data_IF_042479253102
#
_entry.id   IF_042479253102
#
_cell.length_a   1.000
_cell.length_b   1.000
_cell.length_c   1.000
_cell.angle_alpha   90.00
_cell.angle_beta   90.00
_cell.angle_gamma   90.00
#
_symmetry.space_group_name_H-M   'P 1'
#
loop_
_entity.id
_entity.type
_entity.pdbx_description
1 polymer ?
#
# COMPACT_ATOMS: atom_id res chain seq x y z
N UNK A 1 -32.25 4.31 8.45
CA UNK A 1 -32.43 3.26 8.93
C UNK A 1 -31.43 2.32 8.61
N UNK A 2 -31.14 1.63 7.99
CA UNK A 2 -29.94 0.45 7.19
C UNK A 2 -28.51 1.37 7.16
N UNK A 3 -28.57 2.31 6.67
CA UNK A 3 -27.07 3.47 6.25
C UNK A 3 -26.84 4.07 7.84
N UNK A 4 -27.61 4.51 8.36
CA UNK A 4 -27.60 4.79 10.15
C UNK A 4 -26.82 4.11 10.59
N UNK A 5 -27.24 2.81 10.79
CA UNK A 5 -26.95 1.62 11.51
C UNK A 5 -25.77 1.22 11.03
N UNK A 6 -25.10 1.26 9.75
CA UNK A 6 -23.43 0.55 9.48
C UNK A 6 -23.02 1.63 9.36
N UNK A 7 -23.09 3.58 9.16
CA UNK A 7 -22.39 4.20 9.67
C UNK A 7 -22.11 4.03 11.37
N UNK A 8 -22.63 3.70 12.27
CA UNK A 8 -22.98 3.72 13.72
C UNK A 8 -21.94 2.46 13.89
N UNK A 9 -21.78 1.29 13.37
CA UNK A 9 -21.13 0.42 13.87
C UNK A 9 -19.52 0.63 13.05
N UNK A 10 -19.77 1.60 11.74
CA UNK A 10 -18.33 1.28 11.59
C UNK A 10 -17.68 2.40 12.38
N UNK A 11 -18.20 3.43 13.37
CA UNK A 11 -17.53 4.65 14.12
C UNK A 11 -17.25 3.50 15.38
N UNK A 12 -17.99 2.64 16.07
CA UNK A 12 -17.37 2.06 17.35
C UNK A 12 -16.35 1.28 17.10
N UNK A 13 -16.46 0.68 15.62
CA UNK A 13 -14.73 -0.31 15.45
C UNK A 13 -13.84 0.15 15.54
N UNK A 14 -13.93 1.66 14.47
CA UNK A 14 -12.94 2.33 14.57
C UNK A 14 -12.43 2.77 15.95
N UNK A 15 -14.03 3.09 16.83
CA UNK A 15 -12.98 3.88 17.85
C UNK A 15 -12.13 2.37 19.05
N UNK A 16 -12.32 1.49 19.07
CA UNK A 16 -11.90 0.08 18.95
C UNK A 16 -10.43 0.21 18.28
N UNK A 17 -10.00 0.23 17.10
CA UNK A 17 -9.42 0.02 16.47
C UNK A 17 -8.02 0.71 16.98
N UNK A 18 -8.70 2.01 17.51
CA UNK A 18 -7.74 3.73 17.70
C UNK A 18 -7.20 3.41 19.21
N UNK A 19 -7.94 2.78 20.12
CA UNK A 19 -7.59 2.21 21.41
C UNK A 19 -6.62 1.44 21.41
N UNK A 20 -6.97 0.44 20.29
CA UNK A 20 -5.99 -1.15 20.27
C UNK A 20 -4.52 -0.52 20.07
N UNK A 21 -4.43 0.37 18.82
CA UNK A 21 -3.35 1.02 18.18
C UNK A 21 -2.61 1.66 18.93
N UNK A 22 -3.53 2.74 19.90
CA UNK A 22 -2.87 3.88 20.98
C UNK A 22 -2.12 2.52 22.52
N UNK A 23 -2.61 1.65 22.69
CA UNK A 23 -2.14 0.59 23.77
C UNK A 23 -0.81 -0.25 22.72
N UNK A 24 -0.69 -0.60 22.01
CA UNK A 24 0.00 -0.85 21.39
C UNK A 24 1.28 0.11 21.19
N UNK A 25 0.95 1.19 20.74
CA UNK A 25 1.89 2.35 20.78
C UNK A 25 2.78 2.67 22.06
N UNK A 26 2.15 2.49 23.19
CA UNK A 26 2.42 3.18 24.49
C UNK A 26 3.38 1.49 25.30
N UNK A 27 2.86 0.06 24.76
CA UNK A 27 3.87 -1.20 25.26
C UNK A 27 4.86 -0.75 24.32
N UNK A 28 5.24 -0.32 23.03
CA UNK A 28 6.38 0.15 22.50
C UNK A 28 6.90 1.03 23.13
N UNK A 29 6.50 2.06 24.02
CA UNK A 29 7.15 3.09 24.58
C UNK A 29 7.41 2.94 26.53
N UNK A 30 6.64 1.44 26.88
CA UNK A 30 7.25 0.61 28.19
C UNK A 30 5.50 1.63 29.04
N UNK A 31 5.11 1.73 28.67
CA UNK A 31 4.13 2.92 29.29
C UNK A 31 2.57 1.68 29.75
N UNK A 32 1.83 2.17 30.57
CA UNK A 32 0.69 1.01 31.05
C UNK A 32 -0.78 1.46 31.68
N UNK A 33 -0.49 3.09 32.10
CA UNK A 33 -1.45 3.45 32.64
C UNK A 33 -2.68 4.24 31.63
N UNK A 34 -3.46 3.94 32.43
CA UNK A 34 -5.35 4.81 31.57
C UNK A 34 -4.96 6.40 31.54
N UNK A 35 -4.20 6.81 32.47
CA UNK A 35 -3.81 8.12 32.27
C UNK A 35 -3.11 8.55 30.92
N UNK A 36 -1.93 7.50 30.87
CA UNK A 36 -1.16 7.82 29.65
C UNK A 36 -2.03 7.75 28.78
N UNK A 37 -3.09 6.49 28.23
CA UNK A 37 -3.90 6.05 27.43
C UNK A 37 -5.05 7.48 26.84
N UNK A 38 -5.47 7.99 27.37
CA UNK A 38 -6.04 9.24 27.55
C UNK A 38 -5.71 10.02 27.40
N UNK A 39 -3.97 10.44 26.87
CA UNK A 39 -3.78 11.36 26.69
C UNK A 39 -3.78 11.69 24.97
N UNK A 40 -4.18 10.48 24.45
CA UNK A 40 -4.43 9.98 23.03
C UNK A 40 -5.71 10.56 23.02
N UNK A 41 -6.35 12.08 22.22
CA UNK A 41 -7.60 12.71 22.31
C UNK A 41 -8.27 11.39 21.62
N UNK A 42 -8.20 10.65 20.27
CA UNK A 42 -9.26 9.94 19.91
C UNK A 42 -9.83 8.43 20.88
N UNK A 43 -8.90 8.53 21.77
CA UNK A 43 -9.17 7.41 22.82
C UNK A 43 -10.21 8.10 24.18
N UNK A 44 -9.45 9.41 23.99
CA UNK A 44 -10.32 10.20 25.59
C UNK A 44 -12.05 10.27 24.86
N UNK A 45 -12.14 10.50 23.25
CA UNK A 45 -13.67 10.53 23.25
C UNK A 45 -14.66 9.06 23.54
N UNK A 46 -13.24 7.84 23.46
CA UNK A 46 -13.77 6.64 23.63
C UNK A 46 -13.83 5.61 24.38
N UNK A 47 -13.87 6.64 26.01
CA UNK A 47 -13.29 5.77 27.13
C UNK A 47 -14.05 4.99 27.54
N UNK A 48 -15.45 5.16 27.69
CA UNK A 48 -16.71 4.42 27.98
C UNK A 48 -16.60 3.04 27.17
N UNK A 49 -15.79 2.69 26.03
CA UNK A 49 -15.66 1.31 25.71
C UNK A 49 -14.66 0.67 26.23
N UNK A 50 -13.76 1.18 26.67
CA UNK A 50 -12.66 0.38 27.86
C UNK A 50 -13.03 -1.26 28.95
N UNK A 51 -14.71 -1.09 29.31
CA UNK A 51 -15.24 -1.92 29.98
C UNK A 51 -15.62 -2.93 29.52
N UNK A 52 -16.03 -2.13 27.80
CA UNK A 52 -16.82 -3.21 27.03
C UNK A 52 -15.37 -4.00 26.08
N UNK A 53 -14.46 -3.88 25.83
CA UNK A 53 -13.28 -3.95 25.51
C UNK A 53 -12.76 -5.04 26.53
N UNK A 54 -13.01 -4.81 27.65
CA UNK A 54 -12.46 -5.68 28.77
C UNK A 54 -13.20 -7.02 29.00
N UNK A 55 -14.07 -6.84 28.34
CA UNK A 55 -15.77 -7.72 28.70
C UNK A 55 -15.63 -8.89 27.33
N UNK A 56 -15.17 -8.13 25.81
CA UNK A 56 -14.66 -8.75 25.00
C UNK A 56 -13.18 -9.39 24.61
N UNK A 57 -12.68 -9.70 26.29
CA UNK A 57 -11.61 -9.76 25.92
C UNK A 57 -9.99 -9.44 25.39
N UNK A 58 -10.47 -7.90 24.75
CA UNK A 58 -9.47 -7.73 23.67
C UNK A 58 -8.26 -6.31 24.80
N UNK A 59 -8.86 -6.26 26.02
CA UNK A 59 -7.07 -5.80 26.72
C UNK A 59 -7.91 -6.20 28.74
N UNK A 60 -7.01 -5.53 29.46
CA UNK A 60 -6.96 -5.99 30.89
C UNK A 60 -7.08 -4.83 31.49
N UNK A 61 -7.90 -4.44 32.86
CA UNK A 61 -7.93 -3.67 33.48
C UNK A 61 -7.41 -4.03 34.68
N UNK A 62 -6.34 -3.38 35.43
CA UNK A 62 -5.68 -3.90 36.55
C UNK A 62 -5.77 -2.63 37.25
N UNK A 63 -6.51 -1.83 38.54
CA UNK A 63 -6.48 -0.69 39.00
C UNK A 63 -6.62 0.63 37.97
N UNK A 64 -5.21 1.39 37.93
CA UNK A 64 -4.59 2.25 37.08
C UNK A 64 -3.70 1.79 35.96
N UNK A 65 -3.75 0.77 35.92
CA UNK A 65 -3.18 -0.05 34.49
C UNK A 65 -4.34 -0.67 33.65
N UNK A 66 -3.57 -0.88 32.24
CA UNK A 66 -4.08 -1.23 31.09
C UNK A 66 -3.10 -1.79 30.36
N UNK A 67 -3.42 -3.25 29.87
CA UNK A 67 -2.81 -3.76 28.95
C UNK A 67 -3.52 -4.09 27.87
N UNK A 68 -2.98 -4.82 27.08
CA UNK A 68 -3.46 -6.04 25.69
C UNK A 68 -3.59 -7.42 26.32
N UNK A 69 -4.66 -7.73 25.85
CA UNK A 69 -4.34 -9.40 25.83
C UNK A 69 -4.01 -10.33 24.84
N UNK A 70 -3.49 -10.94 24.78
CA UNK A 70 -3.24 -12.07 23.52
C UNK A 70 -4.28 -11.78 22.56
N UNK A 71 -5.13 -11.66 22.58
CA UNK A 71 -6.45 -11.44 21.30
C UNK A 71 -6.24 -10.02 20.83
N UNK A 72 -6.29 -9.17 22.22
CA UNK A 72 -6.38 -7.58 21.91
C UNK A 72 -4.41 -7.30 21.10
N UNK A 73 -3.43 -8.06 21.15
CA UNK A 73 -2.31 -7.86 20.57
C UNK A 73 -2.26 -8.02 19.30
N UNK A 74 -3.14 -9.08 19.13
CA UNK A 74 -3.12 -10.18 17.78
C UNK A 74 -3.60 -9.13 16.86
N UNK A 75 -4.82 -8.21 17.10
CA UNK A 75 -5.89 -7.39 16.30
C UNK A 75 -4.78 -6.40 16.86
N UNK A 76 -4.00 -5.64 17.40
CA UNK A 76 -3.11 -4.63 17.15
C UNK A 76 -2.66 -4.56 16.89
N UNK A 77 -1.61 -5.84 16.70
CA UNK A 77 -0.63 -5.82 15.89
C UNK A 77 -1.07 -5.72 14.35
N UNK A 78 -2.07 -6.39 13.70
CA UNK A 78 -3.05 -6.23 12.26
C UNK A 78 -3.15 -4.76 11.90
N UNK A 79 -3.85 -3.85 12.97
CA UNK A 79 -4.19 -2.65 13.05
C UNK A 79 -2.40 -1.66 12.49
N UNK A 80 -2.09 -1.78 13.58
CA UNK A 80 -0.37 -1.46 13.64
C UNK A 80 0.02 -1.20 12.08
N UNK A 81 0.27 -2.60 11.82
CA UNK A 81 0.79 -3.38 10.69
C UNK A 81 0.30 -2.16 9.08
N UNK A 82 -1.44 -2.14 8.94
CA UNK A 82 -1.55 -1.56 7.92
C UNK A 82 -1.71 -0.21 8.33
N UNK A 83 -1.04 0.52 9.32
CA UNK A 83 -0.99 1.89 9.67
C UNK A 83 0.34 2.46 9.12
N UNK A 84 0.87 1.44 9.65
CA UNK A 84 2.80 1.68 9.32
C UNK A 84 3.03 1.46 7.74
N UNK A 85 2.07 0.29 6.94
CA UNK A 85 2.76 -0.15 5.92
C UNK A 85 1.81 1.50 4.79
N UNK A 86 0.81 1.90 5.39
CA UNK A 86 0.05 3.22 4.52
C UNK A 86 0.65 4.36 4.97
N UNK A 87 1.23 5.10 6.19
CA UNK A 87 2.78 5.66 6.52
C UNK A 87 3.70 5.81 5.25
N UNK A 88 4.06 4.00 4.99
CA UNK A 88 5.24 4.15 3.98
C UNK A 88 5.12 4.33 3.18
N UNK A 89 3.80 3.51 2.24
CA UNK A 89 2.94 4.07 0.78
C UNK A 89 3.12 5.27 0.45
N UNK A 90 2.49 6.34 1.08
CA UNK A 90 2.46 7.40 1.42
C UNK A 90 3.66 8.26 1.25
N UNK A 91 4.62 8.28 1.67
CA UNK A 91 6.04 8.72 2.15
C UNK A 91 6.46 8.29 0.97
N UNK A 92 6.74 7.22 0.23
CA UNK A 92 7.83 6.76 -0.46
C UNK A 92 6.45 7.03 -2.33
N UNK A 93 5.44 7.49 -2.46
CA UNK A 93 4.55 7.70 -3.57
C UNK A 93 4.26 9.10 -3.80
N UNK A 94 3.70 10.00 -2.68
CA UNK A 94 3.09 11.09 -2.49
C UNK A 94 3.71 12.01 -2.01
N UNK A 95 4.83 11.96 -1.53
CA UNK A 95 5.93 12.79 -1.06
C UNK A 95 5.33 13.74 -0.34
N UNK A 96 4.17 13.85 1.12
CA UNK A 96 3.55 14.40 1.77
C UNK A 96 4.18 14.59 3.14
N UNK A 97 3.66 15.91 3.40
CA UNK A 97 4.40 16.17 4.78
C UNK A 97 3.75 14.91 6.28
N UNK A 98 4.90 15.36 7.06
CA UNK A 98 4.66 13.74 8.38
C UNK A 98 3.35 14.10 8.58
N UNK A 99 2.68 15.17 9.46
CA UNK A 99 1.16 15.55 9.48
C UNK A 99 0.54 14.98 8.47
N UNK A 100 0.18 14.98 7.64
CA UNK A 100 -0.65 14.59 6.41
C UNK A 100 -0.44 13.07 5.93
N UNK A 101 0.83 12.20 6.21
CA UNK A 101 1.00 11.35 6.00
C UNK A 101 -0.19 10.27 7.40
N UNK A 102 0.37 11.08 8.46
CA UNK A 102 -0.38 10.27 9.88
C UNK A 102 -1.26 10.12 9.81
N UNK A 103 -2.02 11.65 9.24
CA UNK A 103 -3.58 11.58 8.97
C UNK A 103 -4.39 11.05 8.18
N UNK A 104 -3.67 10.87 7.08
CA UNK A 104 -4.32 10.32 5.79
C UNK A 104 -4.22 8.62 6.38
N UNK A 105 -3.17 8.03 6.87
CA UNK A 105 -2.68 6.74 6.74
C UNK A 105 -3.80 6.41 7.82
N UNK A 106 -3.69 6.77 9.08
CA UNK A 106 -4.90 6.57 10.29
C UNK A 106 -6.28 6.34 9.47
N UNK A 107 -6.63 7.14 8.40
CA UNK A 107 -7.94 7.10 7.80
C UNK A 107 -8.15 5.69 7.14
N UNK A 108 -6.83 5.43 6.29
CA UNK A 108 -6.81 4.95 5.53
C UNK A 108 -6.48 3.19 6.15
N UNK A 109 -6.05 3.06 7.03
CA UNK A 109 -5.60 1.81 7.45
C UNK A 109 -7.72 0.90 8.02
N UNK A 110 -8.38 1.74 8.30
CA UNK A 110 -9.82 1.28 8.71
C UNK A 110 -11.07 0.67 7.50
N UNK A 111 -9.78 0.94 6.04
CA UNK A 111 -10.51 0.74 4.73
C UNK A 111 -9.21 -0.30 3.53
N UNK A 112 -8.24 -0.65 4.85
CA UNK A 112 -7.85 -2.37 4.03
C UNK A 112 -7.85 -3.20 4.78
N UNK A 113 -8.13 -3.91 3.58
CA UNK A 113 -8.37 -5.09 4.10
C UNK A 113 -7.51 -6.01 3.89
N UNK A 114 -7.11 -7.39 4.50
CA UNK A 114 -5.92 -8.32 4.88
C UNK A 114 -5.76 -8.44 3.48
N UNK A 115 -6.26 -8.78 2.04
CA UNK A 115 -5.44 -9.10 1.04
C UNK A 115 -4.64 -7.64 0.31
N UNK A 116 -5.20 -6.44 0.76
CA UNK A 116 -4.80 -5.24 -0.09
C UNK A 116 -3.90 -5.19 0.60
N UNK A 117 -3.68 -5.31 2.59
CA UNK A 117 -2.22 -5.04 2.97
C UNK A 117 -1.19 -5.88 2.82
N UNK A 118 -1.27 -7.32 2.62
CA UNK A 118 -0.27 -8.21 1.85
C UNK A 118 0.12 -7.67 0.77
N UNK A 119 -0.90 -7.41 -0.28
CA UNK A 119 -0.07 -7.06 -1.83
C UNK A 119 0.38 -5.21 -1.35
N UNK A 120 0.27 -4.64 -0.64
CA UNK A 120 0.99 -3.38 0.15
C UNK A 120 2.29 -3.26 0.41
N UNK A 121 2.35 -4.65 1.23
CA UNK A 121 3.42 -4.84 1.58
C UNK A 121 4.47 -5.28 0.76
N UNK A 122 3.86 -6.29 -0.17
CA UNK A 122 4.79 -6.78 -1.16
C UNK A 122 5.37 -5.89 -2.31
N UNK A 123 4.33 -5.22 -2.67
CA UNK A 123 4.83 -4.07 -3.30
C UNK A 123 5.45 -3.43 -3.34
N UNK A 124 5.64 -2.47 -1.45
CA UNK A 124 6.61 -1.77 -1.20
C UNK A 124 7.82 -2.74 -0.74
N UNK A 125 8.40 -4.30 -1.01
CA UNK A 125 9.04 -4.68 -1.08
C UNK A 125 9.14 -5.30 0.40
N UNK A 126 8.64 -5.42 1.07
CA UNK A 126 8.52 -5.83 2.75
C UNK A 126 9.16 -5.35 3.90
N UNK A 127 8.53 -4.19 3.42
CA UNK A 127 9.52 -2.87 4.43
C UNK A 127 9.44 -3.68 6.09
N UNK A 128 10.90 -2.84 6.85
CA UNK A 128 10.72 -3.55 8.51
C UNK A 128 10.54 -2.52 9.43
N UNK A 129 10.76 -0.87 8.56
CA UNK A 129 10.17 0.04 9.08
C UNK A 129 9.41 0.98 8.89
N UNK A 130 8.08 2.00 9.40
CA UNK A 130 8.04 2.82 8.56
C UNK A 130 9.13 4.45 8.50
N UNK A 131 8.48 4.98 7.61
CA UNK A 131 9.17 6.23 8.12
C UNK A 131 9.80 7.04 8.86
N UNK A 132 8.91 6.67 10.34
CA UNK A 132 9.82 7.24 11.49
C UNK A 132 10.17 6.16 12.88
N UNK A 133 10.70 5.60 11.55
CA UNK A 133 11.76 4.14 12.25
C UNK A 133 11.04 2.97 13.20
N UNK A 134 9.74 3.22 13.32
CA UNK A 134 8.87 2.40 14.13
C UNK A 134 8.64 0.98 13.13
N UNK A 135 9.10 0.02 13.61
CA UNK A 135 8.74 -1.32 13.38
C UNK A 135 7.43 -1.71 12.50
N UNK A 136 7.58 -2.43 11.74
CA UNK A 136 6.27 -2.73 10.71
C UNK A 136 6.22 -4.03 10.89
N UNK A 137 5.06 -4.97 11.91
CA UNK A 137 5.10 -6.50 12.45
C UNK A 137 4.89 -6.94 11.33
N UNK A 138 5.51 -8.02 10.68
CA UNK A 138 5.30 -8.83 9.69
C UNK A 138 4.01 -9.56 9.44
N UNK A 139 4.03 -9.86 8.38
CA UNK A 139 2.55 -11.04 8.07
C UNK A 139 2.94 -12.01 7.29
N UNK A 140 2.09 -12.79 6.63
CA UNK A 140 2.00 -13.90 6.06
C UNK A 140 3.08 -13.75 5.05
N UNK A 141 2.96 -12.53 4.48
CA UNK A 141 3.34 -12.27 2.74
C UNK A 141 5.06 -12.41 2.73
N UNK A 142 5.60 -12.25 4.64
CA UNK A 142 6.90 -11.26 4.78
C UNK A 142 7.38 -12.95 5.02
N UNK A 143 6.57 -13.35 5.69
CA UNK A 143 7.00 -15.23 6.23
C UNK A 143 7.28 -16.05 4.74
N UNK A 144 6.42 -15.48 3.95
CA UNK A 144 6.67 -16.29 2.45
C UNK A 144 7.74 -16.29 1.61
N UNK A 145 8.10 -14.71 1.56
CA UNK A 145 9.20 -13.83 0.99
C UNK A 145 10.45 -14.62 1.66
N UNK A 146 10.49 -14.73 3.35
CA UNK A 146 11.82 -15.34 3.79
C UNK A 146 12.23 -16.42 2.70
N UNK A 147 11.09 -17.66 2.50
CA UNK A 147 11.36 -18.66 1.41
C UNK A 147 11.62 -18.81 0.06
N UNK A 148 11.41 -17.40 -0.35
CA UNK A 148 11.09 -17.63 -1.95
C UNK A 148 10.47 -16.39 -2.82
N UNK A 149 10.37 -15.40 -2.97
CA UNK A 149 10.48 -14.08 -3.18
C UNK A 149 11.21 -12.71 -3.48
N UNK A 150 11.64 -12.15 -4.19
CA UNK A 150 12.24 -11.05 -4.53
C UNK A 150 11.11 -10.17 -4.29
N UNK A 151 11.43 -8.77 -4.02
CA UNK A 151 10.78 -7.53 -4.64
C UNK A 151 10.36 -7.49 -5.90
N UNK A 152 8.06 -6.96 -5.90
CA UNK A 152 7.86 -7.40 -6.85
C UNK A 152 8.10 -5.54 -7.65
N UNK A 153 8.46 -4.53 -7.19
CA UNK A 153 9.37 -3.46 -7.20
C UNK A 153 10.48 -2.85 -6.78
N UNK A 154 11.04 -2.75 -7.51
CA UNK A 154 12.73 -2.31 -7.02
C UNK A 154 12.98 -1.06 -7.98
N UNK A 155 13.93 -0.16 -7.00
CA UNK A 155 14.66 0.70 -8.12
C UNK A 155 14.99 0.47 -9.35
N UNK A 156 14.57 0.80 -10.32
CA UNK A 156 15.86 0.85 -11.63
C UNK A 156 17.28 0.22 -11.66
N UNK A 157 17.84 1.06 -10.69
CA UNK A 157 19.59 0.47 -10.31
C UNK A 157 19.77 -0.60 -9.79
N UNK A 158 18.56 -1.51 -9.51
CA UNK A 158 18.64 -2.55 -8.54
C UNK A 158 18.68 -3.86 -10.13
N UNK A 159 18.17 -2.96 -11.11
CA UNK A 159 18.25 -4.24 -11.98
C UNK A 159 19.17 -4.80 -12.37
N UNK A 160 19.78 -6.22 -12.84
CA UNK A 160 20.75 -6.61 -13.41
C UNK A 160 21.07 -6.11 -14.35
N UNK A 161 22.45 -5.81 -15.40
CA UNK A 161 22.42 -5.38 -16.63
C UNK A 161 22.05 -6.50 -17.74
N UNK A 162 21.56 -5.92 -18.27
CA UNK A 162 20.55 -6.56 -19.56
C UNK A 162 19.43 -7.39 -19.26
N UNK A 163 18.80 -6.80 -18.07
CA UNK A 163 17.95 -7.40 -17.28
C UNK A 163 16.55 -5.96 -17.92
N UNK A 164 15.39 -6.44 -18.31
CA UNK A 164 14.31 -6.35 -18.43
C UNK A 164 13.17 -5.36 -16.80
N UNK A 165 13.13 -4.49 -17.35
CA UNK A 165 11.38 -4.23 -15.96
C UNK A 165 10.61 -3.43 -16.70
N UNK A 166 9.66 -3.55 -16.23
CA UNK A 166 8.20 -2.57 -16.20
C UNK A 166 8.43 -1.51 -15.40
N UNK A 167 8.26 -0.15 -16.30
CA UNK A 167 8.02 0.90 -15.20
C UNK A 167 6.81 1.05 -14.55
N UNK A 168 6.75 0.37 -13.19
CA UNK A 168 5.65 1.30 -12.33
C UNK A 168 5.07 2.28 -11.94
N UNK A 169 5.88 2.85 -10.96
CA UNK A 169 5.89 4.03 -11.00
C UNK A 169 7.38 4.78 -11.08
N UNK A 170 6.68 6.59 -10.89
CA UNK A 170 8.16 7.57 -10.90
C UNK A 170 7.85 8.62 -9.69
N UNK A 171 9.25 8.42 -8.46
CA UNK A 171 9.13 8.92 -7.57
C UNK A 171 9.32 10.02 -7.66
N UNK A 172 9.24 11.06 -7.71
CA UNK A 172 8.99 12.29 -8.46
C UNK A 172 8.64 13.73 -8.10
N UNK A 173 8.95 14.64 -7.28
CA UNK A 173 8.23 16.05 -6.74
C UNK A 173 7.79 17.26 -7.97
N UNK A 174 9.00 16.88 -9.00
CA UNK A 174 9.15 17.82 -10.27
C UNK A 174 8.25 17.60 -11.11
N UNK A 175 7.70 18.54 -11.71
CA UNK A 175 6.44 17.99 -12.86
C UNK A 175 7.09 17.77 -13.63
N UNK A 176 8.04 19.14 -14.13
CA UNK A 176 8.99 19.03 -15.40
C UNK A 176 10.11 18.17 -15.47
N UNK A 177 10.52 17.03 -14.16
CA UNK A 177 11.08 16.43 -14.67
C UNK A 177 10.28 15.12 -14.94
N UNK A 178 8.95 14.56 -14.38
CA UNK A 178 8.01 13.76 -14.98
C UNK A 178 7.81 14.16 -16.62
N UNK A 179 7.49 15.28 -17.38
CA UNK A 179 7.38 15.51 -18.41
C UNK A 179 8.02 15.09 -19.35
N UNK A 180 9.69 15.68 -19.20
CA UNK A 180 10.66 14.99 -19.61
C UNK A 180 11.14 13.34 -19.76
N UNK A 181 10.57 12.94 -18.88
CA UNK A 181 10.72 11.25 -18.55
C UNK A 181 9.60 10.67 -19.27
N UNK A 182 8.90 11.13 -19.31
CA UNK A 182 7.69 10.68 -20.33
C UNK A 182 8.11 11.46 -21.76
N UNK A 183 8.32 12.10 -21.84
CA UNK A 183 8.77 12.55 -23.57
C UNK A 183 9.77 11.65 -24.23
N UNK A 184 10.96 11.16 -22.86
CA UNK A 184 11.84 10.11 -23.76
C UNK A 184 11.35 8.71 -23.18
N UNK A 185 9.70 8.69 -23.15
CA UNK A 185 8.97 7.46 -23.44
C UNK A 185 9.29 6.54 -21.72
N UNK A 186 10.12 6.93 -20.68
CA UNK A 186 10.21 6.73 -19.43
C UNK A 186 8.80 6.90 -18.50
N UNK A 187 7.70 5.87 -18.72
CA UNK A 187 6.15 6.48 -18.02
C UNK A 187 5.66 5.33 -17.77
N UNK A 188 5.00 5.18 -16.60
CA UNK A 188 4.56 3.96 -15.81
C UNK A 188 3.54 3.29 -16.81
N UNK A 189 3.97 2.11 -16.84
CA UNK A 189 3.66 0.96 -18.22
C UNK A 189 4.97 0.84 -19.25
N UNK A 190 5.84 1.39 -19.49
CA UNK A 190 7.14 1.42 -20.49
C UNK A 190 7.99 0.00 -20.03
N UNK A 191 8.46 -0.46 -20.76
CA UNK A 191 9.66 -1.49 -20.67
C UNK A 191 11.28 -0.56 -21.07
N UNK A 192 11.62 -1.21 -19.59
CA UNK A 192 13.04 -0.19 -20.11
C UNK A 192 14.04 -1.70 -20.01
N UNK A 193 14.71 -1.62 -20.59
CA UNK A 193 16.27 -2.78 -20.47
C UNK A 193 17.18 -1.92 -20.19
N UNK A 194 18.04 -2.43 -18.34
CA UNK A 194 19.02 -2.10 -18.06
C UNK A 194 20.35 -1.85 -18.62
N UNK A 195 20.99 -1.62 -19.38
CA UNK A 195 22.44 -1.87 -20.71
C UNK A 195 23.79 -1.60 -19.39
N UNK A 196 23.52 -0.40 -18.69
CA UNK A 196 25.00 -0.23 -17.91
C UNK A 196 24.53 0.30 -16.65
N UNK A 197 25.58 0.20 -15.58
CA UNK A 197 24.90 1.06 -14.39
C UNK A 197 26.35 1.98 -14.00
N UNK A 198 27.37 1.57 -14.19
CA UNK A 198 28.58 3.14 -13.86
C UNK A 198 29.16 3.56 -15.39
N UNK A 199 29.64 4.69 -15.53
CA UNK A 199 29.42 5.68 -14.53
C UNK A 199 28.50 6.23 -14.43
N UNK A 200 27.40 6.19 -15.32
CA UNK A 200 25.60 6.56 -15.01
C UNK A 200 24.69 5.22 -15.34
N UNK A 201 23.70 5.12 -15.09
CA UNK A 201 22.46 4.35 -15.46
C UNK A 201 22.00 4.56 -17.16
N UNK A 202 22.59 3.52 -17.92
CA UNK A 202 22.15 3.46 -18.93
C UNK A 202 21.04 2.38 -18.86
N UNK A 203 20.00 3.01 -19.78
CA UNK A 203 18.64 2.36 -20.14
C UNK A 203 18.52 2.10 -21.87
N UNK A 204 18.09 1.23 -22.14
CA UNK A 204 17.00 1.52 -23.48
C UNK A 204 15.42 0.94 -23.16
N UNK A 205 15.06 1.90 -24.18
CA UNK A 205 13.55 2.59 -24.02
C UNK A 205 12.79 2.26 -25.68
N UNK A 206 12.20 0.79 -25.61
CA UNK A 206 12.18 0.87 -27.36
C UNK A 206 13.42 1.11 -27.91
N UNK A 207 13.80 1.36 -28.97
CA UNK A 207 15.15 2.15 -29.38
C UNK A 207 15.67 3.32 -28.91
N UNK A 208 15.16 3.34 -28.12
CA UNK A 208 16.21 4.73 -28.00
C UNK A 208 17.55 4.17 -26.74
N UNK A 209 18.44 4.48 -26.69
CA UNK A 209 19.66 4.38 -25.39
C UNK A 209 19.77 5.66 -24.76
N UNK A 210 19.26 5.80 -23.13
CA UNK A 210 19.44 6.90 -22.13
C UNK A 210 20.03 6.47 -21.35
N UNK A 211 21.68 7.41 -21.31
CA UNK A 211 21.91 7.99 -20.20
C UNK A 211 20.28 8.98 -19.20
N UNK A 212 20.84 8.32 -17.57
CA UNK A 212 20.33 8.54 -16.59
C UNK A 212 21.16 9.43 -15.77
N UNK A 213 20.58 10.57 -14.51
CA UNK A 213 21.27 10.61 -13.83
C UNK A 213 21.22 9.50 -12.53
N UNK A 214 21.95 8.91 -11.38
CA UNK A 214 21.62 8.01 -10.76
C UNK A 214 21.02 8.61 -9.60
N UNK A 215 20.79 9.87 -9.45
CA UNK A 215 19.28 9.75 -8.38
C UNK A 215 17.97 9.70 -8.86
N UNK A 216 17.91 10.21 -10.20
CA UNK A 216 16.92 9.85 -11.26
C UNK A 216 16.61 8.81 -11.57
N UNK A 217 17.25 7.64 -11.43
CA UNK A 217 17.09 6.24 -12.13
C UNK A 217 16.60 5.18 -10.89
N UNK A 218 17.16 5.95 -9.83
CA UNK A 218 16.76 5.71 -8.56
C UNK A 218 15.43 5.69 -8.22
N UNK A 219 14.98 6.84 -8.51
CA UNK A 219 13.39 6.83 -8.72
C UNK A 219 12.97 6.69 -9.55
N UNK A 220 13.00 5.58 -10.51
CA UNK A 220 12.27 5.16 -11.42
C UNK A 220 11.86 3.70 -10.73
N UNK A 221 10.81 3.64 -10.71
CA UNK A 221 10.51 1.63 -9.29
C UNK A 221 9.74 0.99 -10.95
N UNK A 222 10.77 -0.41 -10.98
CA UNK A 222 10.24 -1.49 -12.13
C UNK A 222 9.99 -2.61 -11.22
N UNK A 223 9.21 -3.34 -12.06
CA UNK A 223 8.78 -4.38 -11.99
C UNK A 223 9.78 -5.77 -12.53
N UNK A 224 9.87 -6.34 -12.21
CA UNK A 224 10.69 -7.55 -12.78
C UNK A 224 10.32 -8.80 -13.84
N UNK A 225 10.34 -8.82 -15.00
CA UNK A 225 10.51 -9.56 -16.07
C UNK A 225 8.90 -10.30 -16.46
N UNK A 226 7.77 -9.59 -15.82
CA UNK A 226 6.27 -10.33 -16.60
C UNK A 226 6.24 -9.00 -17.32
N UNK A 227 5.55 -8.95 -18.66
CA UNK A 227 4.57 -8.42 -19.66
C UNK A 227 3.02 -7.93 -18.23
N UNK A 228 2.58 -6.90 -18.74
CA UNK A 228 1.98 -6.38 -17.75
C UNK A 228 0.35 -7.22 -18.56
N UNK A 229 -0.37 -7.74 -17.75
CA UNK A 229 -1.76 -8.49 -18.10
C UNK A 229 -2.31 -7.55 -19.37
N UNK A 230 -2.51 -8.25 -20.57
CA UNK A 230 -3.24 -7.54 -21.03
C UNK A 230 -4.25 -7.23 -20.90
N UNK A 231 -4.42 -5.82 -20.62
CA UNK A 231 -6.06 -5.33 -20.44
C UNK A 231 -6.92 -5.50 -21.41
N UNK A 232 -7.75 -6.85 -21.45
CA UNK A 232 -8.89 -7.26 -21.64
C UNK A 232 -10.17 -5.89 -22.15
N UNK A 233 -9.98 -5.04 -22.91
CA UNK A 233 -10.80 -3.83 -23.05
C UNK A 233 -12.09 -4.87 -23.02
N UNK A 234 -13.00 -4.27 -22.40
CA UNK A 234 -14.47 -4.79 -22.42
C UNK A 234 -15.27 -4.48 -23.09
N UNK A 235 -14.85 -3.53 -24.56
CA UNK A 235 -15.37 -3.21 -25.34
C UNK A 235 -15.06 -3.29 -26.17
N UNK A 236 -15.13 -4.52 -26.86
CA UNK A 236 -14.88 -4.88 -28.53
C UNK A 236 -15.77 -6.64 -28.74
N UNK A 237 -16.51 -6.75 -28.49
CA UNK A 237 -17.73 -7.53 -29.50
C UNK A 237 -18.29 -6.39 -30.19
N UNK A 238 -17.86 -6.08 -31.55
CA UNK A 238 -18.64 -5.15 -32.79
C UNK A 238 -19.61 -6.47 -32.88
N UNK A 239 -21.18 -6.17 -32.78
CA UNK A 239 -22.33 -6.67 -33.37
C UNK A 239 -22.13 -6.60 -34.81
N UNK A 240 -20.89 -7.79 -35.42
CA UNK A 240 -21.83 -7.55 -36.50
C UNK A 240 -23.04 -8.09 -37.39
N UNK A 241 -23.97 -7.36 -37.29
CA UNK A 241 -25.18 -7.44 -37.93
C UNK A 241 -24.92 -7.98 -39.52
N UNK A 242 -24.88 -9.39 -39.67
CA UNK A 242 -25.17 -9.98 -41.04
C UNK A 242 -26.31 -9.61 -41.17
N UNK A 243 -27.31 -8.96 -41.82
CA UNK A 243 -28.09 -8.77 -42.87
C UNK A 243 -27.85 -9.87 -43.64
N UNK A 244 -28.69 -11.07 -43.29
CA UNK A 244 -29.40 -12.38 -44.32
C UNK A 244 -30.20 -11.75 -45.27
N UNK A 245 -30.09 -11.16 -46.22
CA UNK A 245 -30.69 -11.33 -47.88
C UNK A 245 -31.17 -12.42 -48.19
N UNK A 246 -33.01 -12.73 -47.64
CA UNK A 246 -33.58 -13.65 -48.34
C UNK A 246 -33.97 -13.30 -49.71
N UNK A 247 -33.38 -13.94 -51.06
CA UNK A 247 -33.82 -13.60 -51.76
C UNK A 247 -35.17 -14.72 -51.97
N UNK A 248 -36.35 -14.69 -52.30
CA UNK A 248 -37.56 -15.23 -52.37
C UNK A 248 -37.64 -15.24 -53.35
N UNK A 249 -37.25 -15.71 -54.42
CA UNK A 249 -37.96 -15.96 -56.01
C UNK A 249 -39.33 -16.83 -55.57
N UNK A 250 -40.38 -16.73 -55.96
CA UNK A 250 -41.39 -17.28 -56.41
C UNK A 250 -42.44 -17.13 -57.80
N UNK A 251 -41.85 -17.58 -58.80
CA UNK A 251 -42.93 -18.06 -59.77
C UNK A 251 -44.47 -18.81 -59.49
N UNK A 252 -45.43 -18.23 -59.95
CA UNK A 252 -46.68 -18.43 -60.99
C UNK A 252 -47.90 -17.48 -59.66
#
# INVERSE_FOLDING_TARGET
>A
MWVENMAKTNSRQNQIDEILESLWKMKEEGEHTKKALLKYPQVKEAEGLLEEMEKENLLALDGENVSLTPEGEDIAREIVRRHRLAERLFYELFELSDKSIETTACSFEHILDPAVTENVCTFLGHPRTCPHGKRIPPGDCCRRFETEVRPLTLPLTKLRVGEVGHVVFIASKSRGRLERLAGLGILPGAMVKLQQIDPSPVVRVGEAELALDQEVAKRIFVRRGLPPPRRKHPFGRGLGLRQRLRRGFRRR
#
